data_IF_842975675095
#
_entry.id   IF_842975675095
#
_cell.length_a   1.000
_cell.length_b   1.000
_cell.length_c   1.000
_cell.angle_alpha   90.00
_cell.angle_beta   90.00
_cell.angle_gamma   90.00
#
_symmetry.space_group_name_H-M   'P 1'
#
loop_
_entity.id
_entity.type
_entity.pdbx_description
1 polymer ?
#
# COMPACT_ATOMS: atom_id res chain seq x y z
N UNK A 1 25.15 0.94 5.80
CA UNK A 1 26.28 2.45 5.51
C UNK A 1 25.18 3.43 5.02
N UNK A 2 25.69 4.46 5.17
CA UNK A 2 24.76 5.81 5.00
C UNK A 2 24.61 6.09 3.68
N UNK A 3 23.66 5.62 2.68
CA UNK A 3 22.99 6.05 1.50
C UNK A 3 23.36 7.45 1.08
N UNK A 4 24.11 7.33 0.02
CA UNK A 4 24.66 9.06 -0.68
C UNK A 4 24.01 9.36 -1.11
N UNK A 5 23.51 9.01 -2.12
CA UNK A 5 22.79 9.74 -3.24
C UNK A 5 21.58 9.32 -3.11
N UNK A 6 20.36 10.04 -3.72
CA UNK A 6 18.64 10.18 -3.70
C UNK A 6 18.47 9.68 -4.41
N UNK A 7 17.12 8.19 -4.07
CA UNK A 7 16.58 7.37 -5.00
C UNK A 7 15.47 8.35 -5.93
N UNK A 8 15.24 10.14 -5.39
CA UNK A 8 14.31 10.51 -6.97
C UNK A 8 15.51 10.34 -8.08
N UNK A 9 14.63 11.04 -9.37
CA UNK A 9 15.28 11.63 -10.32
C UNK A 9 16.26 12.35 -10.48
N UNK A 10 17.22 12.72 -10.53
CA UNK A 10 17.59 13.70 -10.94
C UNK A 10 17.75 15.35 -11.30
N UNK A 11 17.18 15.93 -10.71
CA UNK A 11 16.31 17.17 -11.39
C UNK A 11 17.37 18.15 -10.90
N UNK A 12 18.44 18.43 -10.80
CA UNK A 12 19.26 19.99 -10.07
C UNK A 12 19.09 20.52 -11.90
N UNK A 13 18.69 21.59 -12.27
CA UNK A 13 18.84 22.69 -13.34
C UNK A 13 17.95 22.09 -13.83
N UNK A 14 16.61 21.03 -14.11
CA UNK A 14 16.00 20.69 -14.49
C UNK A 14 15.01 21.33 -14.02
N UNK A 15 14.32 22.06 -13.73
CA UNK A 15 12.70 22.27 -13.39
C UNK A 15 12.28 23.86 -13.86
N UNK A 16 10.85 23.49 -14.07
CA UNK A 16 10.06 24.43 -14.16
C UNK A 16 10.55 26.14 -14.06
N UNK A 17 11.14 26.45 -12.78
CA UNK A 17 11.73 27.60 -11.69
C UNK A 17 13.64 27.99 -12.61
N UNK A 18 13.98 26.72 -13.47
CA UNK A 18 15.22 26.96 -14.21
C UNK A 18 15.67 27.21 -14.81
N UNK A 19 14.20 26.61 -16.18
CA UNK A 19 14.44 26.72 -17.30
C UNK A 19 12.96 27.49 -18.13
N UNK A 20 13.16 28.97 -17.29
CA UNK A 20 12.75 30.03 -18.07
C UNK A 20 12.72 30.93 -18.52
N UNK A 21 11.91 31.61 -19.98
CA UNK A 21 12.50 32.47 -21.08
C UNK A 21 11.13 33.36 -20.56
N UNK A 22 11.37 34.90 -20.53
CA UNK A 22 10.16 35.90 -20.36
C UNK A 22 9.09 35.08 -20.04
N UNK A 23 9.47 34.72 -18.19
CA UNK A 23 8.31 33.73 -17.22
C UNK A 23 7.58 32.80 -17.97
N UNK A 24 8.00 32.36 -19.17
CA UNK A 24 7.31 31.04 -19.80
C UNK A 24 8.30 30.20 -19.58
N UNK A 25 7.72 29.08 -19.49
CA UNK A 25 8.41 27.61 -18.96
C UNK A 25 8.82 26.91 -20.19
N UNK A 26 9.91 26.39 -20.39
CA UNK A 26 10.55 26.63 -21.80
C UNK A 26 11.29 24.51 -22.24
N UNK A 27 10.33 24.32 -21.54
CA UNK A 27 10.55 22.63 -21.76
C UNK A 27 10.77 22.02 -23.07
N UNK A 28 9.56 22.67 -24.05
CA UNK A 28 9.48 22.63 -25.79
C UNK A 28 10.67 22.88 -26.28
N UNK A 29 11.51 24.10 -25.73
CA UNK A 29 12.72 24.30 -26.04
C UNK A 29 14.16 23.74 -25.78
N UNK A 30 13.70 22.81 -24.75
CA UNK A 30 14.88 22.22 -24.37
C UNK A 30 14.83 20.76 -24.96
N UNK A 31 13.60 20.75 -25.72
CA UNK A 31 13.44 18.94 -26.22
C UNK A 31 13.86 19.69 -27.91
N UNK A 32 13.60 20.61 -28.35
CA UNK A 32 13.90 20.74 -30.06
C UNK A 32 15.86 21.25 -29.80
N UNK A 33 16.17 21.18 -28.43
CA UNK A 33 18.10 21.03 -28.36
C UNK A 33 18.64 19.95 -28.31
N UNK A 34 17.56 19.46 -27.65
CA UNK A 34 17.82 17.43 -27.69
C UNK A 34 18.13 17.32 -28.71
N UNK A 35 16.76 17.53 -29.64
CA UNK A 35 16.83 17.01 -31.11
C UNK A 35 17.94 17.49 -32.06
N UNK A 36 18.58 19.09 -32.11
CA UNK A 36 19.36 19.63 -32.22
C UNK A 36 20.86 19.07 -32.57
N UNK A 37 20.87 18.62 -31.17
CA UNK A 37 22.33 17.93 -30.61
C UNK A 37 22.55 16.31 -30.39
N UNK A 38 21.34 15.68 -31.08
CA UNK A 38 21.61 14.44 -31.08
C UNK A 38 22.82 13.57 -31.13
N UNK A 39 23.33 12.97 -30.05
CA UNK A 39 24.49 12.69 -30.05
C UNK A 39 25.73 13.60 -29.60
N UNK A 40 25.37 14.45 -29.29
CA UNK A 40 26.33 15.91 -29.33
C UNK A 40 26.03 16.45 -27.74
N UNK A 41 26.21 16.13 -26.60
CA UNK A 41 25.68 16.41 -25.05
C UNK A 41 26.59 17.67 -25.57
N UNK A 42 27.50 17.67 -25.35
CA UNK A 42 28.70 18.98 -25.58
C UNK A 42 28.14 20.22 -25.83
N UNK A 43 27.78 20.45 -27.22
CA UNK A 43 27.13 21.19 -28.03
C UNK A 43 26.13 21.66 -27.44
N UNK A 44 25.18 20.34 -26.64
CA UNK A 44 23.64 20.62 -26.21
C UNK A 44 24.18 21.73 -24.74
N UNK A 45 24.80 20.99 -24.18
CA UNK A 45 25.14 21.73 -22.74
C UNK A 45 25.81 23.35 -23.10
N UNK A 46 26.17 23.57 -24.35
CA UNK A 46 26.92 25.03 -24.15
C UNK A 46 25.62 25.67 -24.57
N UNK A 47 24.68 25.12 -25.85
CA UNK A 47 23.59 26.32 -25.91
C UNK A 47 22.76 26.36 -24.45
N UNK A 48 22.40 25.32 -24.12
CA UNK A 48 21.97 25.49 -22.52
C UNK A 48 22.40 26.45 -21.72
N UNK A 49 23.40 26.74 -21.62
CA UNK A 49 24.77 27.32 -21.15
C UNK A 49 23.80 29.10 -21.52
N UNK A 50 24.56 29.06 -22.64
CA UNK A 50 24.13 30.58 -23.36
C UNK A 50 22.67 30.90 -23.11
N UNK A 51 21.49 30.10 -23.37
CA UNK A 51 20.45 30.35 -22.83
C UNK A 51 19.69 31.20 -21.44
N UNK A 52 19.96 29.73 -20.95
CA UNK A 52 19.08 29.46 -19.46
C UNK A 52 20.16 30.27 -18.38
N UNK A 53 21.54 30.02 -18.28
CA UNK A 53 22.28 30.64 -17.41
C UNK A 53 23.65 31.94 -17.84
N UNK A 54 22.90 32.77 -18.98
CA UNK A 54 23.75 33.89 -19.06
C UNK A 54 24.69 34.69 -18.32
N UNK A 55 23.83 34.86 -17.37
CA UNK A 55 24.46 35.57 -16.11
C UNK A 55 25.19 35.10 -14.94
N UNK A 56 25.25 33.84 -15.34
CA UNK A 56 26.11 32.97 -13.95
C UNK A 56 27.39 33.14 -14.08
N UNK A 57 27.68 33.10 -12.58
CA UNK A 57 28.98 33.05 -12.66
C UNK A 57 30.04 31.57 -13.17
N UNK A 58 29.15 30.77 -13.37
CA UNK A 58 29.43 29.07 -13.69
C UNK A 58 28.17 28.80 -14.83
N UNK A 59 28.28 29.75 -15.83
CA UNK A 59 27.45 29.00 -16.65
C UNK A 59 27.31 27.37 -16.92
N UNK A 60 28.10 27.02 -17.32
CA UNK A 60 28.36 25.72 -18.11
C UNK A 60 28.51 24.33 -16.70
N UNK A 61 28.62 24.89 -15.70
CA UNK A 61 28.38 24.25 -14.23
C UNK A 61 27.40 23.57 -14.28
N UNK A 62 26.38 24.78 -14.11
CA UNK A 62 25.03 24.56 -14.18
C UNK A 62 24.06 24.04 -15.35
N UNK A 63 24.75 23.82 -16.49
CA UNK A 63 23.80 23.46 -18.02
C UNK A 63 24.46 21.92 -17.85
N UNK A 64 25.35 21.77 -17.49
CA UNK A 64 25.90 20.04 -17.37
C UNK A 64 24.90 18.80 -16.45
N UNK A 65 23.64 20.02 -15.10
CA UNK A 65 23.20 19.32 -14.85
C UNK A 65 21.95 18.62 -15.85
N UNK A 66 21.40 19.65 -16.50
CA UNK A 66 20.20 19.61 -17.42
C UNK A 66 20.43 18.25 -18.20
N UNK A 67 21.40 17.79 -19.06
CA UNK A 67 21.64 16.43 -19.57
C UNK A 67 21.56 15.40 -18.45
N UNK A 68 22.43 15.51 -17.64
CA UNK A 68 21.83 14.36 -16.42
C UNK A 68 20.36 14.26 -15.71
N UNK A 69 19.92 15.40 -15.74
CA UNK A 69 18.47 15.01 -15.28
C UNK A 69 17.52 14.82 -16.58
N UNK A 70 17.78 14.87 -18.04
CA UNK A 70 17.44 14.18 -18.71
C UNK A 70 17.47 12.92 -18.69
N UNK A 71 18.73 12.37 -18.15
CA UNK A 71 18.76 10.88 -18.66
C UNK A 71 20.22 10.14 -18.43
N UNK A 72 21.06 11.52 -19.44
CA UNK A 72 22.46 10.86 -19.74
C UNK A 72 23.26 11.09 -18.94
N UNK A 73 23.81 9.64 -18.78
CA UNK A 73 25.08 9.41 -17.55
C UNK A 73 24.50 8.35 -16.50
N UNK A 74 25.55 8.22 -15.59
CA UNK A 74 25.50 7.74 -14.69
C UNK A 74 24.38 7.81 -13.22
N UNK A 75 23.64 8.96 -13.67
CA UNK A 75 22.41 9.66 -12.79
C UNK A 75 21.18 8.79 -13.09
N UNK A 76 20.38 8.54 -12.35
CA UNK A 76 18.79 8.15 -12.60
C UNK A 76 18.36 9.12 -13.10
N UNK A 77 17.72 9.49 -13.99
CA UNK A 77 17.09 11.46 -14.48
C UNK A 77 15.96 11.11 -14.78
N UNK A 78 15.35 11.04 -15.28
CA UNK A 78 14.01 11.73 -16.00
C UNK A 78 13.28 10.43 -17.55
N UNK A 79 14.46 9.78 -18.22
CA UNK A 79 14.44 8.72 -18.78
C UNK A 79 13.87 9.40 -20.25
N UNK A 80 14.53 10.61 -20.18
CA UNK A 80 13.84 11.33 -21.89
C UNK A 80 14.92 10.99 -22.51
N UNK A 81 16.25 11.04 -22.14
CA UNK A 81 17.15 10.81 -23.41
C UNK A 81 18.28 9.32 -22.81
N UNK A 82 18.88 9.13 -23.57
CA UNK A 82 20.01 7.48 -23.64
C UNK A 82 20.78 8.08 -22.97
N UNK A 83 22.30 7.13 -22.82
CA UNK A 83 23.71 7.51 -22.58
C UNK A 83 24.43 7.80 -23.81
N UNK A 84 23.76 7.74 -24.99
CA UNK A 84 24.44 8.21 -26.21
C UNK A 84 24.05 9.73 -26.68
N UNK A 85 23.00 10.30 -25.76
CA UNK A 85 22.33 11.35 -25.74
C UNK A 85 21.38 11.48 -27.14
N UNK A 86 20.22 10.48 -27.00
CA UNK A 86 19.21 10.14 -28.27
C UNK A 86 18.11 10.10 -27.78
N UNK A 87 16.41 10.91 -28.15
CA UNK A 87 15.58 10.42 -27.27
C UNK A 87 15.31 9.02 -27.41
N UNK A 88 14.85 8.82 -25.63
CA UNK A 88 13.94 7.46 -25.19
C UNK A 88 12.77 7.48 -26.32
N UNK A 89 11.80 6.16 -25.98
CA UNK A 89 10.84 6.33 -26.75
C UNK A 89 9.60 7.67 -26.06
N UNK A 90 9.66 7.52 -24.72
CA UNK A 90 8.97 8.94 -23.75
C UNK A 90 9.65 10.10 -24.31
N UNK A 91 11.37 10.17 -24.41
CA UNK A 91 11.37 11.49 -24.80
C UNK A 91 10.99 11.70 -26.66
N UNK A 92 10.72 10.81 -27.50
CA UNK A 92 10.52 10.98 -28.76
C UNK A 92 8.47 11.59 -28.69
N UNK A 93 8.29 10.90 -27.65
CA UNK A 93 6.65 11.08 -27.53
C UNK A 93 6.58 12.65 -26.90
N UNK A 94 7.05 13.03 -26.31
CA UNK A 94 7.44 14.62 -25.83
C UNK A 94 7.35 15.40 -26.41
N UNK A 95 8.96 14.85 -27.31
CA UNK A 95 9.42 16.06 -28.67
C UNK A 95 8.63 15.99 -29.56
N UNK A 96 7.09 15.31 -29.90
CA UNK A 96 6.22 15.14 -30.91
C UNK A 96 5.22 15.95 -30.48
N UNK A 97 4.57 15.99 -28.46
CA UNK A 97 3.73 17.19 -28.41
C UNK A 97 4.25 18.57 -27.96
N UNK A 98 5.39 18.72 -28.09
CA UNK A 98 6.23 20.12 -28.26
C UNK A 98 5.82 21.07 -28.15
N UNK A 99 4.39 21.12 -29.22
CA UNK A 99 3.51 22.10 -29.87
C UNK A 99 2.27 22.43 -29.36
N UNK A 100 1.87 21.15 -28.06
CA UNK A 100 0.93 21.29 -27.37
C UNK A 100 1.25 21.08 -26.04
N UNK A 101 1.76 22.21 -25.68
CA UNK A 101 2.25 22.83 -24.18
C UNK A 101 1.21 21.93 -23.10
N UNK A 102 0.29 21.70 -22.99
CA UNK A 102 -0.74 21.15 -22.19
C UNK A 102 -0.72 19.58 -22.48
N UNK A 103 -1.12 19.16 -23.38
CA UNK A 103 -0.73 17.51 -23.40
C UNK A 103 0.87 17.29 -23.22
N UNK A 104 1.87 17.92 -23.63
CA UNK A 104 3.09 17.89 -23.19
C UNK A 104 2.95 17.49 -21.66
N UNK A 105 3.14 18.14 -20.80
CA UNK A 105 3.12 18.51 -19.82
C UNK A 105 2.19 17.15 -18.72
N UNK A 106 0.96 17.20 -19.09
CA UNK A 106 0.34 15.92 -19.15
C UNK A 106 1.10 14.48 -19.47
N UNK A 107 1.56 14.80 -20.29
CA UNK A 107 2.22 13.77 -20.73
C UNK A 107 3.30 13.42 -19.57
N UNK A 108 4.53 14.08 -19.64
CA UNK A 108 5.96 14.48 -18.55
C UNK A 108 4.90 13.69 -16.95
N UNK A 109 3.85 14.74 -16.70
CA UNK A 109 3.35 13.69 -15.25
C UNK A 109 3.10 12.75 -15.29
N UNK A 110 2.24 12.56 -16.07
CA UNK A 110 1.94 10.97 -16.53
C UNK A 110 3.13 9.56 -16.06
N UNK A 111 4.58 10.15 -16.84
CA UNK A 111 5.31 9.34 -16.35
C UNK A 111 6.20 9.42 -15.31
N UNK A 112 5.95 10.71 -14.62
CA UNK A 112 6.83 10.89 -13.71
C UNK A 112 5.86 9.81 -12.44
N UNK A 113 4.56 10.12 -12.54
CA UNK A 113 3.54 9.57 -11.66
C UNK A 113 3.71 8.05 -12.15
N UNK A 114 3.99 7.33 -13.06
CA UNK A 114 4.19 5.77 -13.20
C UNK A 114 5.18 5.54 -13.21
N UNK A 115 6.35 5.65 -13.59
CA UNK A 115 7.31 5.67 -13.62
C UNK A 115 8.71 5.77 -12.59
N UNK A 116 8.49 7.49 -12.33
CA UNK A 116 9.42 8.16 -11.42
C UNK A 116 9.44 8.06 -10.10
N UNK A 117 8.26 7.59 -9.71
CA UNK A 117 8.10 7.14 -7.86
C UNK A 117 6.73 8.48 -7.82
N UNK A 118 6.45 9.17 -8.87
CA UNK A 118 5.84 10.36 -8.37
C UNK A 118 4.36 9.50 -7.74
N UNK A 119 3.93 8.91 -7.91
CA UNK A 119 2.78 8.43 -7.50
C UNK A 119 2.92 8.09 -6.10
N UNK A 120 4.22 7.05 -5.67
CA UNK A 120 4.21 7.06 -4.18
C UNK A 120 4.03 7.98 -3.53
N UNK A 121 4.92 9.32 -3.90
CA UNK A 121 5.20 10.72 -3.24
C UNK A 121 3.82 11.32 -3.37
N UNK A 122 2.55 11.67 -4.39
CA UNK A 122 1.10 11.47 -4.17
C UNK A 122 0.67 11.20 -2.57
N UNK A 123 0.31 9.46 -2.49
CA UNK A 123 0.04 9.46 -1.52
C UNK A 123 0.37 9.42 -0.24
N UNK A 124 2.18 9.51 -0.03
CA UNK A 124 2.58 9.68 1.23
C UNK A 124 2.08 11.09 1.20
N UNK A 125 1.68 12.06 0.56
CA UNK A 125 1.18 13.23 0.56
C UNK A 125 -0.32 13.66 1.23
N UNK A 126 -1.03 12.19 0.37
CA UNK A 126 -2.70 12.27 1.22
C UNK A 126 -2.72 11.68 2.60
N UNK A 127 -1.58 10.70 2.81
CA UNK A 127 -1.18 10.29 4.33
C UNK A 127 -0.96 11.44 5.35
N UNK A 128 -0.08 12.46 4.77
CA UNK A 128 0.39 13.08 5.79
C UNK A 128 -0.93 14.33 5.93
N UNK A 129 -1.70 14.29 4.84
CA UNK A 129 -2.74 15.48 4.93
C UNK A 129 -4.00 14.65 5.75
N UNK A 130 -4.21 13.63 5.85
CA UNK A 130 -4.65 12.56 6.40
C UNK A 130 -4.89 12.58 7.67
N UNK A 131 -3.67 12.22 7.83
CA UNK A 131 -2.86 12.82 9.62
C UNK A 131 -3.12 13.82 10.06
N UNK A 132 -3.46 15.15 9.37
CA UNK A 132 -3.33 16.31 9.95
C UNK A 132 -1.86 16.89 9.80
N UNK A 133 -0.52 16.22 9.48
CA UNK A 133 0.56 16.49 9.70
C UNK A 133 1.12 17.48 8.76
N UNK A 134 1.85 18.25 8.78
CA UNK A 134 2.44 19.01 7.66
C UNK A 134 2.99 18.47 6.44
N UNK A 135 2.84 19.03 5.56
CA UNK A 135 3.41 18.24 4.48
C UNK A 135 4.60 19.00 3.73
N UNK A 136 5.89 18.90 4.46
CA UNK A 136 7.12 19.65 4.74
C UNK A 136 7.85 18.41 3.67
N UNK A 137 9.28 18.82 2.75
CA UNK A 137 9.76 17.91 2.86
C UNK A 137 10.57 16.54 3.53
N UNK A 138 10.56 17.59 4.67
CA UNK A 138 11.42 16.82 5.11
C UNK A 138 10.51 15.57 6.16
N UNK A 139 9.73 16.03 6.00
CA UNK A 139 8.31 15.00 6.64
C UNK A 139 7.91 14.02 5.30
N UNK A 140 8.08 14.48 4.28
CA UNK A 140 7.80 13.85 2.63
C UNK A 140 8.76 12.75 3.18
N UNK A 141 10.01 13.49 2.88
CA UNK A 141 11.14 12.58 2.94
C UNK A 141 11.57 11.65 3.91
N UNK A 142 11.38 12.09 4.77
CA UNK A 142 10.71 10.51 6.37
C UNK A 142 9.92 9.54 6.03
N UNK A 143 8.86 9.83 5.38
CA UNK A 143 7.67 8.90 5.32
C UNK A 143 8.13 8.43 3.91
N UNK A 144 8.86 9.10 3.28
CA UNK A 144 8.94 8.03 1.35
C UNK A 144 10.40 7.22 2.07
N UNK A 145 11.44 7.21 2.83
CA UNK A 145 12.47 6.42 3.49
C UNK A 145 11.32 5.50 4.24
N UNK A 146 10.28 5.69 5.04
CA UNK A 146 9.89 5.00 6.12
C UNK A 146 8.86 4.01 5.44
N UNK A 147 8.33 4.30 4.10
CA UNK A 147 7.02 3.52 4.09
C UNK A 147 7.40 3.07 2.13
N UNK A 148 8.41 3.56 1.56
CA UNK A 148 8.91 2.78 0.56
C UNK A 148 10.24 2.54 0.31
N UNK A 149 11.41 2.92 1.39
CA UNK A 149 12.72 2.35 1.63
C UNK A 149 13.45 3.36 0.35
N UNK A 150 12.61 4.78 0.33
CA UNK A 150 12.84 5.95 -0.93
C UNK A 150 13.46 6.95 -0.14
N UNK A 151 15.19 7.05 -0.18
CA UNK A 151 15.78 7.80 0.59
C UNK A 151 15.96 9.00 -0.05
N UNK A 152 15.86 10.48 0.49
CA UNK A 152 15.71 11.39 0.10
C UNK A 152 16.67 12.09 1.39
N UNK A 153 17.80 12.74 0.45
CA UNK A 153 19.10 13.48 1.04
C UNK A 153 18.50 14.75 1.66
N UNK A 154 18.18 14.71 3.09
CA UNK A 154 17.64 16.28 3.37
C UNK A 154 18.04 17.74 2.68
N UNK A 155 18.90 17.64 2.27
CA UNK A 155 19.73 18.96 1.65
C UNK A 155 19.38 18.98 -0.19
N UNK A 156 19.25 17.83 -0.92
CA UNK A 156 18.33 17.23 -2.29
C UNK A 156 17.79 18.49 -2.48
N UNK A 157 17.42 19.04 -3.67
CA UNK A 157 16.72 19.76 -4.81
C UNK A 157 15.67 19.12 -5.52
N UNK A 158 15.78 17.46 -5.52
CA UNK A 158 15.25 16.81 -6.64
C UNK A 158 13.77 16.51 -6.29
N UNK A 159 13.42 16.80 -5.43
CA UNK A 159 11.81 16.43 -5.14
C UNK A 159 10.93 17.66 -5.33
N UNK A 160 12.18 19.14 -5.17
CA UNK A 160 11.31 20.15 -5.06
C UNK A 160 11.22 20.22 -6.96
N UNK A 161 12.27 20.25 -8.01
CA UNK A 161 12.07 20.43 -9.32
C UNK A 161 11.34 19.37 -9.51
N UNK A 162 11.10 18.40 -9.05
CA UNK A 162 9.84 17.11 -9.68
C UNK A 162 8.55 17.75 -9.35
N UNK A 163 8.42 18.32 -8.29
CA UNK A 163 7.27 18.93 -7.93
C UNK A 163 6.08 20.31 -8.51
N UNK A 164 7.85 21.03 -9.36
CA UNK A 164 7.68 21.78 -10.79
C UNK A 164 7.07 21.20 -11.10
N UNK A 165 7.42 19.90 -12.06
CA UNK A 165 6.66 19.53 -13.06
C UNK A 165 5.54 19.37 -13.12
N UNK A 166 4.98 18.50 -12.12
CA UNK A 166 3.86 18.07 -11.37
C UNK A 166 3.25 19.38 -11.10
N UNK A 167 3.28 20.64 -11.06
CA UNK A 167 2.48 21.96 -11.10
C UNK A 167 2.34 22.58 -12.57
N UNK A 168 3.31 22.23 -13.68
CA UNK A 168 2.68 22.78 -14.33
C UNK A 168 1.82 21.75 -15.60
N UNK A 169 1.52 20.70 -15.07
CA UNK A 169 0.23 19.72 -15.42
C UNK A 169 -0.84 20.12 -14.37
N UNK A 170 -0.82 21.25 -13.33
CA UNK A 170 -2.09 21.09 -12.33
C UNK A 170 -2.29 20.26 -11.43
N UNK A 171 -1.45 19.19 -11.22
CA UNK A 171 -1.74 17.73 -10.49
C UNK A 171 -1.32 18.55 -8.42
N UNK A 172 -0.41 19.28 -8.69
CA UNK A 172 0.35 19.76 -7.23
C UNK A 172 0.44 21.60 -6.78
N UNK A 173 -0.13 22.35 -6.33
CA UNK A 173 0.09 23.43 -5.92
C UNK A 173 2.03 23.77 -5.58
N UNK A 174 2.75 24.99 -6.12
CA UNK A 174 3.88 25.11 -5.29
C UNK A 174 3.91 26.65 -4.72
N UNK A 175 2.64 27.16 -4.69
CA UNK A 175 2.70 28.40 -4.54
C UNK A 175 2.83 28.51 -2.74
N UNK A 176 2.44 27.51 -1.50
CA UNK A 176 2.36 27.51 -0.65
C UNK A 176 2.36 26.36 0.30
N UNK A 177 3.51 26.19 1.74
CA UNK A 177 3.85 25.63 2.32
C UNK A 177 2.83 23.90 2.46
N UNK A 178 1.68 24.08 2.39
CA UNK A 178 0.77 23.02 2.50
C UNK A 178 0.24 22.85 1.22
N UNK A 179 1.06 21.82 1.23
CA UNK A 179 0.41 21.15 -0.52
C UNK A 179 -0.78 21.03 -0.44
N UNK A 180 -1.46 20.94 -1.95
CA UNK A 180 -2.93 20.35 -2.62
C UNK A 180 -2.54 20.07 -3.76
N UNK A 181 -3.82 18.55 -3.81
CA UNK A 181 -3.51 18.10 -5.20
C UNK A 181 -5.08 18.12 -5.81
N UNK A 182 -4.55 17.94 -7.35
CA UNK A 182 -5.38 17.92 -7.88
C UNK A 182 -5.82 16.56 -7.98
N UNK A 183 -7.18 15.97 -7.40
CA UNK A 183 -7.12 14.24 -7.38
C UNK A 183 -7.81 14.44 -9.06
N UNK A 184 -8.50 15.20 -8.90
CA UNK A 184 -9.42 14.93 -10.34
C UNK A 184 -8.25 14.86 -11.78
N UNK A 185 -7.19 15.52 -11.63
CA UNK A 185 -6.71 15.43 -12.38
C UNK A 185 -5.49 14.02 -12.38
N UNK A 186 -5.12 13.94 -11.18
CA UNK A 186 -3.81 12.77 -11.10
C UNK A 186 -4.99 11.71 -11.41
N UNK A 187 -6.23 11.48 -11.17
CA UNK A 187 -7.21 10.45 -11.65
C UNK A 187 -6.92 10.51 -13.14
N UNK A 188 -7.76 11.44 -13.84
CA UNK A 188 -7.30 11.60 -15.40
C UNK A 188 -6.26 11.22 -16.43
N UNK A 189 -5.10 11.71 -15.72
CA UNK A 189 -3.87 11.26 -16.28
C UNK A 189 -3.42 9.40 -15.96
N UNK A 190 -3.62 9.20 -14.85
CA UNK A 190 -3.14 7.81 -14.72
C UNK A 190 -4.21 6.73 -15.00
N UNK A 191 -5.21 7.45 -15.82
CA UNK A 191 -6.78 7.00 -16.87
C UNK A 191 -7.80 6.62 -16.20
N UNK A 192 -8.09 6.78 -15.06
CA UNK A 192 -9.09 6.57 -14.20
C UNK A 192 -10.41 7.68 -14.85
N UNK A 193 -10.47 7.21 -15.46
CA UNK A 193 -12.13 7.62 -16.18
C UNK A 193 -13.06 7.61 -15.37
N UNK A 194 -13.86 8.65 -15.10
CA UNK A 194 -14.96 8.92 -13.94
C UNK A 194 -16.03 8.36 -14.39
N UNK A 195 -16.23 8.27 -15.87
CA UNK A 195 -17.57 7.57 -16.54
C UNK A 195 -16.93 6.08 -16.32
N UNK A 196 -15.75 5.17 -16.09
CA UNK A 196 -15.68 3.83 -15.89
C UNK A 196 -15.27 3.59 -14.74
N UNK A 197 -15.65 4.73 -13.59
CA UNK A 197 -16.41 3.94 -11.94
C UNK A 197 -16.94 2.47 -12.60
N UNK A 198 -16.30 1.84 -12.29
CA UNK A 198 -17.21 0.22 -11.73
C UNK A 198 -18.29 0.70 -11.07
N UNK A 199 -19.44 1.12 -11.29
CA UNK A 199 -20.81 0.80 -10.73
C UNK A 199 -21.02 -0.09 -9.99
N UNK A 200 -19.84 0.07 -8.94
CA UNK A 200 -19.86 -0.61 -7.31
C UNK A 200 -21.22 -0.55 -6.81
N UNK A 201 -22.00 0.34 -6.80
CA UNK A 201 -23.60 0.99 -6.15
C UNK A 201 -24.33 -0.22 -6.92
N UNK A 202 -24.36 -0.85 -8.34
CA UNK A 202 -24.95 -1.92 -9.29
C UNK A 202 -25.00 -3.00 -8.62
N UNK A 203 -23.64 -3.48 -7.78
CA UNK A 203 -23.71 -4.81 -7.34
C UNK A 203 -24.54 -5.74 -6.25
N UNK A 204 -25.03 -6.20 -6.48
CA UNK A 204 -25.67 -7.08 -5.24
C UNK A 204 -24.74 -7.18 -3.89
N UNK A 205 -25.59 -7.40 -2.81
CA UNK A 205 -24.23 -7.84 -1.73
C UNK A 205 -24.05 -9.05 -1.74
N UNK A 206 -24.25 -9.94 -2.41
CA UNK A 206 -23.37 -11.26 -2.78
C UNK A 206 -22.54 -11.27 -3.67
N UNK A 207 -22.32 -10.25 -4.89
CA UNK A 207 -20.80 -10.15 -5.44
C UNK A 207 -19.82 -8.76 -4.90
N UNK A 208 -20.41 -7.78 -3.69
CA UNK A 208 -19.97 -7.02 -3.42
C UNK A 208 -19.03 -7.74 -1.98
N UNK A 209 -19.34 -8.45 -1.42
CA UNK A 209 -18.79 -9.68 -0.11
C UNK A 209 -18.27 -10.43 -1.14
N UNK A 210 -18.42 -11.08 -1.85
CA UNK A 210 -17.15 -11.63 -2.58
C UNK A 210 -16.06 -11.32 -2.96
N UNK A 211 -16.45 -10.00 -3.92
CA UNK A 211 -15.18 -9.27 -4.94
C UNK A 211 -14.70 -8.28 -3.41
N UNK A 212 -15.09 -7.66 -2.27
CA UNK A 212 -14.24 -6.91 -1.35
C UNK A 212 -13.56 -7.90 -0.65
N UNK A 213 -13.75 -9.45 -0.25
CA UNK A 213 -13.24 -10.19 0.28
C UNK A 213 -12.12 -10.80 -0.12
N UNK A 214 -12.27 -11.24 -1.52
CA UNK A 214 -11.42 -11.52 -3.22
C UNK A 214 -9.77 -10.47 -2.84
N UNK A 215 -10.39 -8.99 -2.73
CA UNK A 215 -10.27 -8.01 -2.45
C UNK A 215 -8.47 -7.84 -1.14
N UNK A 216 -9.38 -8.01 -0.29
CA UNK A 216 -8.74 -7.93 1.21
C UNK A 216 -7.88 -9.49 1.15
N UNK A 217 -7.74 -10.36 0.44
CA UNK A 217 -7.23 -11.31 0.57
C UNK A 217 -5.69 -10.81 -0.40
N UNK A 218 -6.19 -10.35 -1.60
CA UNK A 218 -5.26 -10.06 -2.95
C UNK A 218 -4.16 -10.72 -3.14
N UNK A 219 -4.67 -12.11 -3.39
CA UNK A 219 -3.44 -12.92 -3.99
C UNK A 219 -3.00 -13.27 -4.89
N UNK A 220 -1.79 -13.16 -4.72
CA UNK A 220 -0.76 -13.59 -6.35
C UNK A 220 -0.97 -14.70 -6.91
N UNK A 221 -1.42 -15.57 -6.48
CA UNK A 221 -1.92 -16.60 -7.39
C UNK A 221 -3.69 -17.44 -7.63
N UNK A 222 -4.05 -17.65 -8.56
CA UNK A 222 -5.65 -18.53 -8.19
C UNK A 222 -5.97 -19.04 -7.09
N UNK A 223 -6.81 -18.62 -6.34
CA UNK A 223 -7.85 -19.51 -5.35
C UNK A 223 -9.00 -20.08 -5.91
N UNK A 224 -8.97 -20.65 -5.11
CA UNK A 224 -10.59 -21.86 -5.50
C UNK A 224 -11.69 -20.88 -4.77
N UNK A 225 -12.60 -20.60 -5.70
CA UNK A 225 -13.79 -19.83 -5.59
C UNK A 225 -14.39 -20.00 -4.08
N UNK A 226 -14.78 -21.41 -3.88
CA UNK A 226 -15.28 -21.73 -2.79
C UNK A 226 -14.83 -21.58 -1.43
N UNK A 227 -13.21 -21.11 -1.26
CA UNK A 227 -12.74 -20.61 -0.31
C UNK A 227 -12.75 -19.21 0.11
N UNK A 228 -13.26 -18.42 -1.49
CA UNK A 228 -13.26 -17.03 -0.82
C UNK A 228 -14.79 -16.95 -0.68
N UNK A 229 -15.45 -17.21 -1.13
CA UNK A 229 -17.15 -17.51 -0.67
C UNK A 229 -17.36 -18.07 0.76
N UNK A 230 -16.50 -19.14 1.13
CA UNK A 230 -16.77 -19.36 2.69
C UNK A 230 -16.55 -18.09 3.77
N UNK A 231 -15.29 -17.68 3.32
CA UNK A 231 -14.66 -16.77 3.85
C UNK A 231 -15.98 -15.27 3.66
N UNK A 232 -16.37 -14.78 2.52
CA UNK A 232 -17.18 -14.18 2.35
C UNK A 232 -18.74 -14.03 3.13
N UNK A 233 -19.22 -15.36 3.41
CA UNK A 233 -20.04 -15.46 4.44
C UNK A 233 -19.86 -15.29 6.05
N UNK A 234 -19.02 -15.73 5.75
CA UNK A 234 -18.34 -15.42 7.44
C UNK A 234 -18.35 -14.68 7.73
N UNK A 235 -17.42 -13.30 6.98
CA UNK A 235 -16.91 -11.80 7.18
C UNK A 235 -18.21 -10.70 6.90
N UNK A 236 -18.96 -11.35 6.44
CA UNK A 236 -20.21 -10.20 6.04
C UNK A 236 -21.36 -10.84 6.33
N UNK A 237 -21.41 -12.30 6.96
CA UNK A 237 -22.90 -12.27 7.27
C UNK A 237 -23.71 -13.00 6.73
N UNK A 238 -23.41 -12.76 5.71
CA UNK A 238 -24.75 -13.28 3.91
C UNK A 238 -24.39 -14.92 3.76
N UNK A 239 -25.37 -15.51 2.99
CA UNK A 239 -25.34 -16.73 2.37
C UNK A 239 -25.06 -16.36 0.82
N UNK A 240 -24.39 -17.22 0.16
CA UNK A 240 -24.00 -17.60 -1.02
C UNK A 240 -24.17 -19.00 -1.21
N UNK A 241 -24.99 -19.23 -1.84
CA UNK A 241 -25.34 -20.70 -2.65
C UNK A 241 -24.47 -21.26 -4.07
N UNK A 242 -23.56 -21.99 -3.06
CA UNK A 242 -22.48 -22.44 -3.45
C UNK A 242 -23.21 -23.29 -5.21
N UNK A 243 -24.87 -23.50 -5.44
CA UNK A 243 -24.66 -24.10 -6.64
C UNK A 243 -25.22 -22.98 -7.88
N UNK A 244 -25.64 -21.46 -7.38
CA UNK A 244 -26.10 -20.34 -8.12
C UNK A 244 -24.83 -19.32 -8.46
N UNK A 245 -23.38 -19.58 -7.23
CA UNK A 245 -22.32 -18.83 -7.44
C UNK A 245 -21.81 -18.52 -8.33
N UNK A 246 -21.69 -18.75 -9.93
CA UNK A 246 -20.85 -19.10 -10.77
C UNK A 246 -22.16 -17.90 -11.72
N UNK A 247 -23.03 -18.26 -11.80
CA UNK A 247 -24.33 -17.11 -12.67
C UNK A 247 -24.72 -15.79 -12.11
N UNK A 248 -24.68 -15.83 -10.46
CA UNK A 248 -24.90 -14.95 -9.97
C UNK A 248 -23.76 -14.02 -9.45
N UNK A 249 -22.30 -14.36 -9.60
CA UNK A 249 -21.15 -14.03 -8.85
C UNK A 249 -20.43 -13.88 -9.74
N UNK A 250 -19.71 -15.05 -10.60
CA UNK A 250 -18.90 -14.72 -11.07
C UNK A 250 -18.72 -14.64 -12.05
N UNK A 251 -19.66 -14.69 -12.97
CA UNK A 251 -19.95 -14.08 -14.28
C UNK A 251 -20.37 -13.00 -13.92
N UNK A 252 -21.45 -12.28 -13.73
CA UNK A 252 -21.47 -10.69 -13.40
C UNK A 252 -20.01 -9.92 -13.02
N UNK A 253 -19.52 -10.60 -12.76
CA UNK A 253 -18.03 -9.57 -11.44
C UNK A 253 -17.01 -9.80 -13.06
N UNK A 254 -16.94 -11.40 -13.80
CA UNK A 254 -16.44 -11.24 -14.98
C UNK A 254 -16.59 -10.36 -16.17
N UNK A 255 -18.19 -10.31 -16.39
CA UNK A 255 -18.30 -9.25 -17.72
C UNK A 255 -18.16 -8.02 -17.22
N UNK A 256 -18.22 -7.29 -15.87
CA UNK A 256 -17.53 -5.97 -15.46
C UNK A 256 -16.04 -6.52 -15.77
N UNK A 257 -14.93 -7.30 -15.66
CA UNK A 257 -13.87 -7.00 -16.20
C UNK A 257 -13.19 -7.02 -14.61
N UNK A 258 -13.40 -7.57 -13.39
CA UNK A 258 -13.69 -7.20 -12.09
C UNK A 258 -12.61 -8.62 -11.66
N UNK A 259 -13.26 -9.50 -11.86
CA UNK A 259 -12.39 -10.77 -11.80
C UNK A 259 -11.75 -11.76 -12.87
N UNK A 260 -11.52 -12.77 -13.41
CA UNK A 260 -11.44 -13.94 -14.05
C UNK A 260 -11.43 -15.36 -13.13
N UNK A 261 -11.79 -16.60 -13.74
CA UNK A 261 -12.01 -17.34 -13.38
C UNK A 261 -11.91 -18.53 -14.72
N UNK A 262 -11.28 -19.76 -14.34
CA UNK A 262 -10.97 -20.78 -14.74
C UNK A 262 -11.38 -21.56 -14.12
N UNK A 263 -12.40 -22.91 -15.02
CA UNK A 263 -12.42 -23.91 -14.33
C UNK A 263 -11.16 -25.47 -14.66
N UNK A 264 -10.94 -25.60 -13.23
CA UNK A 264 -10.35 -26.59 -13.29
C UNK A 264 -10.06 -27.96 -13.59
N UNK A 265 -9.28 -28.01 -14.74
CA UNK A 265 -9.86 -28.46 -16.46
C UNK A 265 -9.62 -30.29 -16.84
N UNK A 266 -9.80 -30.94 -15.23
CA UNK A 266 -10.33 -32.21 -15.11
C UNK A 266 -11.87 -33.06 -14.31
N UNK A 267 -12.42 -31.58 -13.96
CA UNK A 267 -13.74 -32.43 -13.24
C UNK A 267 -14.51 -30.96 -12.98
N UNK A 268 -15.69 -30.93 -13.46
CA UNK A 268 -16.50 -29.52 -13.39
C UNK A 268 -17.07 -29.62 -11.63
N UNK A 269 -17.13 -30.70 -11.49
CA UNK A 269 -17.31 -30.76 -9.82
C UNK A 269 -16.40 -30.45 -9.03
N UNK A 270 -15.02 -29.62 -9.27
CA UNK A 270 -13.69 -29.20 -8.64
C UNK A 270 -14.45 -27.62 -8.82
N UNK A 271 -14.14 -27.06 -7.56
CA UNK A 271 -14.24 -25.41 -7.39
C UNK A 271 -13.35 -24.68 -8.29
N UNK A 272 -14.09 -23.81 -9.74
CA UNK A 272 -12.88 -22.73 -10.22
C UNK A 272 -12.17 -22.38 -9.76
N UNK A 273 -10.66 -21.85 -9.99
CA UNK A 273 -10.30 -20.81 -9.81
C UNK A 273 -10.58 -19.21 -9.88
N UNK A 274 -9.94 -18.26 -9.15
CA UNK A 274 -10.60 -17.06 -9.59
C UNK A 274 -9.44 -15.98 -8.98
N UNK A 275 -9.41 -15.11 -9.26
CA UNK A 275 -8.27 -13.87 -9.39
C UNK A 275 -8.94 -12.87 -9.71
N UNK A 276 -8.15 -11.45 -8.95
CA UNK A 276 -8.85 -10.15 -9.74
C UNK A 276 -7.72 -10.32 -11.22
N UNK A 277 -8.46 -9.45 -12.17
CA UNK A 277 -7.80 -8.59 -13.07
C UNK A 277 -6.91 -7.73 -12.93
N UNK A 278 -6.07 -7.40 -13.88
CA UNK A 278 -5.97 -5.62 -13.83
C UNK A 278 -6.58 -4.82 -14.03
N UNK A 279 -7.71 -5.21 -14.31
CA UNK A 279 -8.83 -3.71 -14.39
C UNK A 279 -9.28 -3.64 -13.01
N UNK A 280 -9.54 -4.38 -12.36
CA UNK A 280 -9.70 -4.41 -11.11
C UNK A 280 -8.86 -4.55 -10.20
N UNK A 281 -7.94 -4.32 -10.61
CA UNK A 281 -6.25 -3.95 -9.37
C UNK A 281 -6.28 -2.06 -9.72
N UNK A 282 -6.47 -1.79 -10.75
CA UNK A 282 -6.41 -0.67 -11.37
C UNK A 282 -7.58 0.30 -10.89
N UNK A 283 -8.60 -0.10 -11.29
CA UNK A 283 -9.68 0.67 -11.13
C UNK A 283 -10.86 0.10 -10.06
N UNK A 284 -11.08 -0.84 -9.74
CA UNK A 284 -11.88 -1.18 -8.25
C UNK A 284 -11.70 -1.53 -7.29
N UNK A 285 -9.88 -1.45 -7.18
CA UNK A 285 -9.29 -1.88 -6.36
C UNK A 285 -9.06 -0.44 -5.38
N UNK A 286 -8.39 0.66 -5.92
CA UNK A 286 -8.34 2.01 -5.73
C UNK A 286 -9.44 2.33 -4.88
N UNK A 287 -10.59 2.96 -5.58
CA UNK A 287 -12.07 3.03 -4.62
C UNK A 287 -12.37 2.53 -3.74
N UNK A 288 -12.47 1.27 -3.48
CA UNK A 288 -12.83 -0.02 -2.50
C UNK A 288 -11.56 -0.02 -1.33
N UNK A 289 -10.28 0.52 -1.73
CA UNK A 289 -8.99 0.39 -0.91
C UNK A 289 -9.41 1.72 0.01
N UNK A 290 -9.64 2.99 -1.16
CA UNK A 290 -9.91 4.36 -0.59
C UNK A 290 -11.28 4.68 0.26
N UNK A 291 -11.87 4.18 0.07
CA UNK A 291 -13.35 3.77 0.71
C UNK A 291 -12.78 2.66 2.17
N UNK A 292 -12.31 1.92 1.95
CA UNK A 292 -12.02 1.13 2.86
C UNK A 292 -11.01 1.51 3.82
N UNK A 293 -9.77 2.70 3.51
CA UNK A 293 -9.06 3.12 4.31
C UNK A 293 -9.41 4.17 5.07
N UNK A 294 -10.47 5.16 3.97
CA UNK A 294 -10.98 6.43 5.28
C UNK A 294 -12.44 5.68 6.09
N UNK A 295 -12.92 4.87 5.63
CA UNK A 295 -13.73 4.16 6.45
C UNK A 295 -13.43 3.18 7.73
N UNK A 296 -12.37 2.27 7.90
CA UNK A 296 -11.77 1.90 8.81
C UNK A 296 -10.17 2.17 9.40
N UNK A 297 -9.76 3.09 8.73
CA UNK A 297 -8.50 3.99 9.25
C UNK A 297 -7.22 2.90 8.81
N UNK A 298 -7.57 1.95 8.56
CA UNK A 298 -6.50 0.78 7.85
C UNK A 298 -5.49 1.73 6.67
N UNK A 299 -4.07 1.29 7.11
CA UNK A 299 -3.50 2.23 5.55
C UNK A 299 -3.71 1.34 4.62
N UNK A 300 -3.56 2.22 3.83
CA UNK A 300 -3.40 1.57 2.12
C UNK A 300 -2.55 0.23 1.84
N UNK A 301 -1.33 0.99 2.20
CA UNK A 301 -0.14 0.38 2.09
C UNK A 301 -0.58 -1.08 2.22
N UNK A 302 -1.07 -1.70 3.48
CA UNK A 302 -1.08 -2.96 3.89
C UNK A 302 -2.35 -3.50 3.40
N UNK A 303 -3.59 -2.78 2.72
CA UNK A 303 -4.49 -3.50 2.03
C UNK A 303 -3.81 -3.60 0.59
N UNK A 304 -3.28 -3.04 0.21
CA UNK A 304 -2.28 -3.58 -0.86
C UNK A 304 -1.26 -4.67 -0.92
N UNK A 305 -0.95 -4.83 0.07
CA UNK A 305 0.43 -5.91 0.30
C UNK A 305 -0.82 -7.16 0.33
N UNK A 306 0.05 -8.44 -0.76
CA UNK A 306 -0.12 -9.81 -0.89
C UNK A 306 -0.35 -10.73 0.29
N UNK A 307 -0.39 -11.50 0.75
CA UNK A 307 0.09 -12.46 1.94
C UNK A 307 0.99 -12.95 1.65
N UNK A 308 1.43 -13.27 0.43
CA UNK A 308 2.77 -13.58 0.55
C UNK A 308 4.15 -12.78 0.21
N UNK A 309 3.57 -11.34 0.03
CA UNK A 309 4.32 -10.38 0.34
C UNK A 309 5.06 -10.15 1.67
N UNK A 310 3.66 -10.42 2.40
CA UNK A 310 3.78 -10.19 4.12
C UNK A 310 4.51 -10.95 4.56
N UNK A 311 4.07 -12.73 4.02
CA UNK A 311 5.36 -13.96 4.67
C UNK A 311 6.54 -13.74 3.93
N UNK A 312 6.78 -13.33 2.86
CA UNK A 312 8.15 -13.25 2.55
C UNK A 312 8.74 -12.00 3.33
N UNK A 313 8.00 -10.70 3.38
CA UNK A 313 8.98 -9.63 4.45
C UNK A 313 8.85 -10.11 5.86
N UNK A 314 8.24 -11.09 6.45
CA UNK A 314 8.54 -11.86 7.83
C UNK A 314 9.46 -12.26 7.98
N UNK A 315 10.47 -12.60 7.41
CA UNK A 315 11.23 -13.91 6.75
C UNK A 315 12.54 -13.11 6.53
N UNK A 316 12.40 -11.16 6.34
CA UNK A 316 13.42 -10.77 6.54
C UNK A 316 14.30 -10.73 7.09
N UNK A 317 16.06 -10.38 6.92
CA UNK A 317 16.92 -10.09 8.11
C UNK A 317 16.60 -8.90 8.59
N UNK A 318 15.86 -8.02 7.84
CA UNK A 318 16.07 -6.50 8.23
C UNK A 318 14.64 -6.64 9.54
N UNK A 319 15.07 -6.22 10.59
CA UNK A 319 14.19 -6.67 11.45
C UNK A 319 12.79 -5.13 11.43
N UNK A 320 13.33 -4.31 10.55
CA UNK A 320 12.23 -3.72 10.78
C UNK A 320 11.46 -3.95 9.44
N UNK A 321 11.75 -4.19 8.87
CA UNK A 321 11.21 -5.11 7.56
C UNK A 321 9.65 -6.11 8.10
N UNK A 322 10.27 -7.10 8.73
CA UNK A 322 9.52 -8.10 9.68
C UNK A 322 8.64 -7.77 10.45
N UNK A 323 9.53 -6.65 11.48
CA UNK A 323 8.37 -5.99 12.24
C UNK A 323 7.02 -5.23 11.33
N UNK A 324 7.00 -4.99 10.60
CA UNK A 324 5.86 -4.01 9.68
C UNK A 324 5.45 -5.22 8.88
N UNK A 325 5.82 -6.48 8.11
CA UNK A 325 5.36 -7.75 8.30
C UNK A 325 4.14 -8.45 8.92
N UNK A 326 4.57 -8.37 10.32
CA UNK A 326 3.79 -8.81 11.26
C UNK A 326 2.37 -8.06 11.49
N UNK A 327 2.69 -6.84 11.87
CA UNK A 327 2.23 -5.52 11.77
C UNK A 327 0.96 -5.91 10.80
N UNK A 328 1.34 -5.96 9.49
CA UNK A 328 0.47 -6.05 8.54
C UNK A 328 -0.61 -7.65 8.26
N UNK A 329 0.14 -8.28 8.79
CA UNK A 329 -0.61 -9.62 8.97
C UNK A 329 -1.24 -9.32 10.04
N UNK A 330 -1.32 -8.77 11.18
CA UNK A 330 -2.55 -8.77 11.93
C UNK A 330 -3.61 -8.22 11.50
N UNK A 331 -3.07 -6.89 11.10
CA UNK A 331 -4.54 -6.17 9.96
C UNK A 331 -4.90 -7.26 9.12
N UNK A 332 -4.48 -8.03 8.14
CA UNK A 332 -4.80 -8.73 7.24
C UNK A 332 -5.96 -10.08 7.99
N UNK A 333 -5.53 -10.62 9.01
CA UNK A 333 -6.56 -11.64 9.94
C UNK A 333 -7.52 -10.94 10.19
N UNK A 334 -7.50 -9.71 11.21
CA UNK A 334 -8.29 -9.17 11.64
C UNK A 334 -9.57 -8.47 10.62
N UNK A 335 -9.17 -8.01 9.55
CA UNK A 335 -9.71 -7.94 8.40
C UNK A 335 -10.80 -9.16 7.46
N UNK A 336 -9.81 -10.31 7.63
CA UNK A 336 -10.69 -11.78 7.07
C UNK A 336 -11.34 -11.99 8.56
N UNK A 337 -11.46 -11.57 9.71
CA UNK A 337 -12.49 -12.00 10.84
C UNK A 337 -13.68 -10.84 10.72
N UNK A 338 -13.48 -10.06 9.86
CA UNK A 338 -14.65 -8.65 9.62
C UNK A 338 -14.48 -7.85 10.35
N UNK A 339 -13.49 -7.41 11.52
CA UNK A 339 -13.31 -6.23 12.59
C UNK A 339 -12.88 -5.08 12.24
N UNK A 340 -13.25 -4.17 12.73
CA UNK A 340 -12.88 -2.90 12.30
C UNK A 340 -11.85 -2.31 12.58
N UNK A 341 -10.71 -1.79 12.31
CA UNK A 341 -9.25 -1.33 12.79
C UNK A 341 -9.69 0.22 13.23
N UNK A 342 -8.59 -0.40 14.88
CA UNK A 342 -8.71 1.10 15.65
C UNK A 342 -7.85 1.72 15.67
N UNK A 343 -6.90 1.08 16.02
CA UNK A 343 -5.36 2.17 16.03
C UNK A 343 -4.27 0.93 15.82
N UNK A 344 -3.49 1.39 15.13
CA UNK A 344 -1.91 1.08 15.70
C UNK A 344 -1.33 1.18 16.79
N UNK A 345 -1.18 0.55 18.38
CA UNK A 345 -0.80 1.26 19.26
C UNK A 345 1.29 1.06 19.31
N UNK A 346 1.38 2.66 18.91
CA UNK A 346 2.45 3.16 18.71
C UNK A 346 2.79 3.39 19.98
N UNK A 347 3.75 3.59 21.15
CA UNK A 347 4.95 4.34 21.88
C UNK A 347 4.40 5.22 22.31
N UNK A 348 3.08 5.27 23.28
CA UNK A 348 2.94 5.87 24.17
C UNK A 348 3.14 5.34 25.83
N UNK A 349 4.50 5.76 25.92
CA UNK A 349 5.67 5.65 27.30
C UNK A 349 4.24 6.24 28.73
N UNK A 350 3.19 7.25 28.35
CA UNK A 350 2.55 7.91 29.14
C UNK A 350 0.48 6.49 28.99
N UNK A 351 0.42 6.08 28.74
CA UNK A 351 -0.59 5.37 28.69
C UNK A 351 -0.68 4.03 28.73
N UNK A 352 0.24 3.13 28.35
CA UNK A 352 0.39 1.72 28.32
C UNK A 352 1.52 1.46 29.46
N UNK A 353 2.21 2.34 30.27
CA UNK A 353 3.64 1.88 30.67
C UNK A 353 5.07 1.65 29.73
N UNK A 354 4.82 2.00 28.28
CA UNK A 354 5.93 1.40 27.17
C UNK A 354 5.94 0.01 26.81
N UNK A 355 4.46 -0.23 27.21
CA UNK A 355 4.02 -1.66 26.26
C UNK A 355 3.57 -1.39 25.02
N UNK A 356 3.95 -2.06 24.21
CA UNK A 356 4.04 -2.61 22.69
C UNK A 356 2.81 -3.67 22.30
N UNK A 357 1.79 -3.58 21.54
CA UNK A 357 1.21 -4.30 20.88
C UNK A 357 0.52 -3.81 19.69
N UNK A 358 0.87 -4.68 18.60
CA UNK A 358 0.55 -4.66 17.47
C UNK A 358 -0.14 -3.57 16.70
N UNK A 359 -1.78 -4.61 17.16
CA UNK A 359 -2.79 -4.19 16.17
C UNK A 359 -3.80 -4.18 17.40
N UNK A 360 -5.29 -3.18 17.05
CA UNK A 360 -6.17 -3.05 18.31
C UNK A 360 -7.08 -3.55 17.06
N UNK A 361 -8.56 -3.91 17.25
CA UNK A 361 -9.60 -4.10 16.23
C UNK A 361 -11.22 -4.10 17.20
N UNK A 362 -11.78 -3.49 16.61
CA UNK A 362 -13.47 -4.00 17.26
C UNK A 362 -14.15 -4.51 16.29
N UNK A 363 -15.24 -5.52 16.95
CA UNK A 363 -16.45 -6.23 16.06
C UNK A 363 -17.55 -5.26 15.68
N UNK A 364 -17.97 -5.52 14.92
CA UNK A 364 -19.00 -5.20 14.31
C UNK A 364 -20.28 -5.56 15.15
N UNK A 365 -20.90 -5.05 16.36
CA UNK A 365 -21.81 -5.41 16.84
C UNK A 365 -22.74 -4.61 17.61
N UNK A 366 -23.88 -4.91 18.85
CA UNK A 366 -23.91 -4.41 19.63
C UNK A 366 -23.82 -4.10 20.84
N UNK A 367 -22.51 -4.74 20.95
CA UNK A 367 -21.62 -4.56 22.28
C UNK A 367 -20.11 -4.50 21.95
N UNK A 368 -19.16 -3.95 22.88
CA UNK A 368 -18.32 -3.22 22.37
C UNK A 368 -17.08 -4.66 22.47
N UNK A 369 -16.80 -5.32 21.77
CA UNK A 369 -15.97 -6.40 21.34
C UNK A 369 -14.56 -6.01 20.90
N UNK A 370 -13.83 -5.40 22.34
CA UNK A 370 -12.47 -5.20 21.81
C UNK A 370 -11.05 -6.30 21.37
N UNK A 371 -10.79 -6.17 20.29
CA UNK A 371 -9.36 -6.99 19.87
C UNK A 371 -8.36 -6.67 20.16
N UNK A 372 -6.91 -7.45 20.98
CA UNK A 372 -5.32 -6.47 20.77
C UNK A 372 -5.42 -7.78 20.08
N UNK A 373 -4.97 -7.70 18.88
CA UNK A 373 -3.92 -8.91 18.02
C UNK A 373 -2.18 -8.61 18.41
N UNK A 374 -1.82 -9.29 18.84
CA UNK A 374 -0.09 -9.67 18.51
C UNK A 374 0.31 -10.73 18.01
N UNK A 375 1.08 -10.60 17.35
CA UNK A 375 2.20 -11.18 15.91
C UNK A 375 3.25 -11.17 17.20
N UNK A 376 3.98 -12.42 16.34
CA UNK A 376 5.31 -12.35 16.67
C UNK A 376 6.01 -13.47 15.80
N UNK A 377 7.12 -13.28 15.24
CA UNK A 377 7.79 -13.76 14.85
C UNK A 377 9.04 -14.90 15.51
N UNK A 378 9.01 -15.72 15.80
CA UNK A 378 9.97 -16.38 16.81
C UNK A 378 10.74 -17.76 16.33
N UNK A 379 11.00 -17.57 15.05
CA UNK A 379 11.49 -18.41 14.33
C UNK A 379 10.99 -20.03 14.82
N UNK A 380 12.06 -20.61 14.91
CA UNK A 380 12.45 -21.73 15.61
C UNK A 380 12.05 -21.78 17.38
N UNK A 381 11.57 -21.14 17.92
CA UNK A 381 11.29 -21.19 19.54
C UNK A 381 9.90 -20.79 19.63
N UNK A 382 8.93 -21.30 20.36
CA UNK A 382 7.72 -21.29 20.57
C UNK A 382 7.31 -20.71 21.67
N UNK A 383 6.17 -19.90 21.64
CA UNK A 383 5.47 -18.63 22.10
C UNK A 383 5.17 -19.42 23.68
N UNK A 384 5.71 -18.92 24.72
CA UNK A 384 5.63 -18.51 26.34
C UNK A 384 5.12 -18.08 26.78
N UNK A 385 4.73 -18.72 28.24
CA UNK A 385 3.96 -18.15 29.29
C UNK A 385 4.06 -16.57 29.87
N UNK A 386 5.22 -16.41 29.62
CA UNK A 386 5.92 -14.91 29.80
C UNK A 386 5.17 -13.74 28.82
N UNK A 387 4.80 -14.44 27.43
CA UNK A 387 4.82 -13.44 26.50
C UNK A 387 2.93 -13.55 26.43
N UNK A 388 1.95 -14.60 26.08
CA UNK A 388 0.50 -14.66 27.09
C UNK A 388 0.72 -13.84 28.06
N UNK A 389 0.95 -14.05 29.48
CA UNK A 389 0.93 -12.75 30.63
C UNK A 389 1.08 -11.35 30.53
N UNK A 390 2.00 -10.91 29.55
CA UNK A 390 2.59 -10.12 28.96
C UNK A 390 0.96 -9.14 28.08
N UNK A 391 0.60 -9.69 27.39
CA UNK A 391 -0.63 -9.39 26.99
C UNK A 391 -1.75 -9.30 27.53
N UNK A 392 -1.94 -10.29 28.63
CA UNK A 392 -3.28 -10.36 29.50
C UNK A 392 -3.05 -8.94 30.26
N UNK A 393 -1.89 -8.19 30.33
CA UNK A 393 -1.84 -7.29 31.77
C UNK A 393 -1.86 -6.23 31.01
N UNK A 394 -1.91 -6.25 29.55
CA UNK A 394 -2.15 -5.06 28.65
C UNK A 394 -3.43 -5.10 28.15
N UNK A 395 -4.29 -6.34 28.37
CA UNK A 395 -6.05 -6.10 28.13
C UNK A 395 -6.20 -4.94 28.98
N UNK A 396 -5.88 -4.90 30.15
CA UNK A 396 -6.84 -3.68 31.19
C UNK A 396 -6.58 -2.53 30.94
N UNK A 397 -5.52 -2.23 30.36
CA UNK A 397 -5.35 -0.81 30.00
C UNK A 397 -5.65 -0.35 28.37
N UNK A 398 -5.81 -1.36 27.47
CA UNK A 398 -6.62 -0.80 26.40
C UNK A 398 -7.71 -1.42 26.17
N UNK A 399 -8.40 -2.12 27.44
CA UNK A 399 -9.72 -2.51 27.26
C UNK A 399 -10.37 -3.28 26.44
N UNK A 400 -9.39 -4.28 25.90
CA UNK A 400 -9.78 -5.35 24.93
C UNK A 400 -10.54 -6.64 25.65
N UNK A 401 -11.09 -7.26 25.51
CA UNK A 401 -11.87 -8.16 25.91
C UNK A 401 -11.65 -9.71 25.50
N UNK A 402 -10.57 -9.46 24.14
CA UNK A 402 -10.14 -10.78 23.25
C UNK A 402 -8.37 -10.74 22.99
N UNK A 403 -7.97 -11.39 23.31
CA UNK A 403 -6.43 -11.46 22.79
C UNK A 403 -6.14 -12.38 21.71
N UNK A 404 -5.66 -11.80 20.47
CA UNK A 404 -5.22 -12.87 19.62
C UNK A 404 -3.69 -12.91 19.48
N UNK A 405 -3.26 -14.12 19.94
CA UNK A 405 -1.48 -14.31 19.75
C UNK A 405 -1.38 -14.92 18.25
N UNK A 406 -0.96 -14.14 17.31
CA UNK A 406 -0.12 -15.00 16.24
C UNK A 406 0.78 -15.44 16.42
N UNK A 407 1.79 -16.57 15.95
CA UNK A 407 2.69 -16.88 15.85
C UNK A 407 3.58 -17.59 14.60
N UNK A 408 5.07 -17.54 14.22
CA UNK A 408 4.95 -18.56 12.91
C UNK A 408 5.51 -19.69 13.49
N UNK A 409 5.48 -19.87 15.41
CA UNK A 409 6.09 -21.41 15.59
C UNK A 409 4.63 -21.21 16.56
N UNK A 410 5.07 -22.96 17.36
CA UNK A 410 4.07 -23.40 17.75
C UNK A 410 3.77 -22.73 19.19
N UNK A 411 2.77 -23.17 20.61
CA UNK A 411 2.73 -22.10 21.58
C UNK A 411 3.00 -23.72 22.51
N UNK A 412 3.70 -23.04 23.76
CA UNK A 412 3.89 -24.47 24.98
C UNK A 412 2.80 -24.49 25.56
N UNK A 413 2.52 -25.97 25.79
CA UNK A 413 1.76 -26.60 26.46
C UNK A 413 1.13 -25.60 27.65
N UNK A 414 2.07 -25.15 28.37
CA UNK A 414 2.53 -24.26 29.68
C UNK A 414 1.38 -22.64 29.38
N UNK A 415 1.94 -22.29 28.21
CA UNK A 415 1.42 -20.98 27.72
C UNK A 415 -0.30 -21.08 27.74
N UNK A 416 -0.25 -22.15 27.12
CA UNK A 416 -2.02 -22.70 26.57
C UNK A 416 -3.23 -23.20 27.92
N UNK A 417 -1.77 -23.84 28.83
CA UNK A 417 -2.87 -24.04 30.59
C UNK A 417 -2.88 -23.07 31.06
N UNK A 418 -1.75 -21.69 30.88
CA UNK A 418 -2.44 -20.39 31.87
C UNK A 418 -3.15 -19.74 31.12
N UNK A 419 -3.26 -19.51 29.59
CA UNK A 419 -4.52 -18.96 29.08
C UNK A 419 -5.83 -19.34 29.71
N UNK A 420 -5.80 -20.68 29.62
CA UNK A 420 -7.20 -21.34 29.73
C UNK A 420 -7.67 -20.83 31.33
N UNK A 421 -6.72 -20.91 32.76
CA UNK A 421 -6.56 -19.98 33.86
C UNK A 421 -7.15 -18.96 34.08
N UNK A 422 -6.78 -18.28 32.73
CA UNK A 422 -6.86 -16.21 33.14
C UNK A 422 -8.77 -16.87 32.43
N UNK A 423 -8.74 -17.66 31.35
CA UNK A 423 -10.35 -17.62 30.38
C UNK A 423 -11.34 -17.52 31.67
N UNK A 424 -10.78 -18.68 32.39
CA UNK A 424 -11.88 -19.15 33.25
C UNK A 424 -12.24 -18.35 34.59
N UNK A 425 -11.35 -17.28 34.78
CA UNK A 425 -11.30 -16.28 36.06
C UNK A 425 -11.92 -14.67 35.44
N UNK A 426 -11.37 -14.53 33.92
CA UNK A 426 -11.69 -13.41 33.81
C UNK A 426 -12.67 -12.94 32.09
N UNK A 427 -13.18 -11.66 32.25
CA UNK A 427 -13.94 -12.02 31.21
C UNK A 427 -13.25 -11.58 30.22
N UNK A 428 -12.26 -12.43 29.60
CA UNK A 428 -11.13 -12.20 28.57
C UNK A 428 -11.12 -13.28 28.21
N UNK A 429 -11.33 -13.71 26.72
CA UNK A 429 -11.13 -14.80 25.56
C UNK A 429 -9.48 -14.41 25.11
N UNK A 430 -8.95 -15.57 25.22
CA UNK A 430 -7.44 -15.78 24.33
C UNK A 430 -7.49 -16.59 23.18
N UNK A 431 -6.91 -16.11 22.36
CA UNK A 431 -6.97 -17.30 20.87
C UNK A 431 -5.11 -17.19 20.35
N UNK A 432 -5.60 -18.39 19.65
CA UNK A 432 -4.06 -18.73 18.86
C UNK A 432 -4.04 -19.17 17.73
N UNK A 433 -3.12 -18.46 16.81
CA UNK A 433 -2.68 -18.78 15.41
C UNK A 433 -1.25 -19.05 15.23
N UNK A 434 -1.14 -20.62 14.91
CA UNK A 434 0.43 -21.18 14.59
C UNK A 434 0.97 -21.01 13.18
N UNK A 435 1.58 -21.27 13.53
CA UNK A 435 3.01 -21.62 11.87
C UNK A 435 1.78 -22.77 11.04
N UNK A 436 1.47 -23.48 11.19
CA UNK A 436 0.39 -24.45 10.91
C UNK A 436 -0.93 -23.84 10.03
N UNK A 437 -1.33 -22.54 10.76
CA UNK A 437 -2.49 -21.84 10.34
C UNK A 437 -1.96 -20.40 9.56
N UNK A 438 -0.69 -19.73 9.72
CA UNK A 438 -0.52 -19.09 8.96
C UNK A 438 0.68 -19.47 7.48
N UNK A 439 1.14 -20.39 7.45
CA UNK A 439 1.89 -21.44 6.29
C UNK A 439 0.58 -21.30 5.09
N UNK A 440 -0.54 -21.92 5.75
CA UNK A 440 -1.58 -21.89 4.43
C UNK A 440 -2.59 -21.37 4.16
N UNK A 441 -2.31 -19.54 5.08
CA UNK A 441 -3.48 -18.80 4.85
C UNK A 441 -3.57 -18.03 3.77
N UNK A 442 -2.32 -18.28 2.47
CA UNK A 442 -2.97 -18.19 1.22
C UNK A 442 -3.51 -19.22 0.47
N UNK A 443 -3.25 -20.42 0.72
CA UNK A 443 -3.92 -21.31 -0.05
C UNK A 443 -5.44 -21.76 0.48
N UNK A 444 -5.82 -21.48 1.76
CA UNK A 444 -7.40 -21.81 2.51
C UNK A 444 -7.56 -20.46 3.75
N UNK A 445 -7.86 -19.55 3.35
CA UNK A 445 -7.67 -18.56 4.18
C UNK A 445 -8.96 -18.89 5.24
N UNK A 446 -9.70 -19.29 5.19
CA UNK A 446 -11.03 -19.84 5.93
C UNK A 446 -10.74 -20.27 6.80
N UNK A 447 -9.37 -21.46 6.84
CA UNK A 447 -8.63 -22.38 7.78
C UNK A 447 -8.54 -21.36 8.91
N UNK A 448 -8.05 -19.94 8.70
CA UNK A 448 -8.29 -19.03 9.81
C UNK A 448 -9.24 -19.09 11.03
N UNK A 449 -10.35 -18.68 10.24
CA UNK A 449 -11.45 -18.26 10.79
C UNK A 449 -12.21 -19.47 11.26
N UNK A 450 -12.03 -20.73 10.83
CA UNK A 450 -12.47 -22.00 11.24
C UNK A 450 -11.74 -22.16 12.67
N UNK A 451 -10.38 -22.16 12.78
CA UNK A 451 -9.70 -22.68 13.92
C UNK A 451 -9.72 -21.72 15.08
N UNK A 452 -10.44 -20.60 14.67
CA UNK A 452 -10.68 -19.12 15.78
C UNK A 452 -11.92 -20.12 16.04
N UNK A 453 -12.90 -20.11 15.48
CA UNK A 453 -14.06 -20.68 15.88
C UNK A 453 -14.20 -21.49 16.97
N UNK A 454 -13.09 -22.69 16.70
CA UNK A 454 -13.11 -23.81 17.65
C UNK A 454 -12.03 -23.78 18.98
N UNK A 455 -11.74 -22.30 18.47
CA UNK A 455 -11.44 -22.23 20.10
C UNK A 455 -12.05 -21.19 20.69
N UNK A 456 -12.69 -20.46 20.03
CA UNK A 456 -13.97 -19.82 20.67
C UNK A 456 -14.69 -20.48 21.49
N UNK A 457 -15.31 -21.65 21.15
CA UNK A 457 -15.90 -22.82 21.40
C UNK A 457 -15.40 -23.23 22.39
N UNK A 458 -14.61 -23.45 22.51
CA UNK A 458 -13.45 -24.27 23.47
C UNK A 458 -13.34 -23.15 25.22
N UNK A 459 -13.31 -21.89 24.60
CA UNK A 459 -13.41 -21.24 25.82
C UNK A 459 -14.45 -20.57 26.00
N UNK A 460 -16.13 -20.89 25.21
CA UNK A 460 -17.58 -20.76 26.07
C UNK A 460 -17.57 -21.99 26.92
N UNK A 461 -16.92 -22.94 26.73
CA UNK A 461 -16.90 -24.29 27.39
C UNK A 461 -15.63 -24.36 28.86
N UNK A 462 -15.04 -23.47 28.95
CA UNK A 462 -13.98 -23.20 30.02
C UNK A 462 -14.47 -22.20 30.92
N UNK A 463 -15.27 -21.70 29.96
CA UNK A 463 -16.02 -20.11 30.84
C UNK A 463 -17.70 -20.89 31.53
N UNK A 464 -18.31 -21.97 31.44
CA UNK A 464 -19.19 -22.65 32.15
C UNK A 464 -19.73 -22.25 33.18
N UNK A 465 -20.50 -21.51 33.24
CA UNK A 465 -20.86 -21.44 34.91
C UNK A 465 -21.39 -22.55 35.52
N UNK A 466 -20.76 -23.23 36.37
CA UNK A 466 -21.43 -24.68 36.83
C UNK A 466 -22.52 -24.35 38.02
N UNK A 467 -23.49 -25.41 37.63
CA UNK A 467 -24.50 -25.28 38.60
C UNK A 467 -24.02 -25.22 39.97
N UNK A 468 -24.52 -24.24 40.95
CA UNK A 468 -23.71 -24.15 42.60
C UNK A 468 -25.55 -24.89 42.95
N UNK A 469 -24.15 -26.22 43.76
CA UNK A 469 -25.35 -27.07 44.47
C UNK A 469 -25.53 -26.18 45.80
#
# INVERSE_FOLDING_TARGET
>A
MARKDTDLPFGDAFSPGSLVLDDEVQLPLVLELVKKHERNVDAFTQEIADIFYPDSPNPLTQAKNVPLALGAGDKDGYELVTDDFEFTDIGQELYDLRNDEDELYDRLAKHILKNLHGRKIVDIIRDLIAAGEKTTTKNIARQLDREYDLYLKESSTHWNQMRGWLAEADLINTRTWKIKLNDDKIDELLGVDRDTRIDIDGLSDAQWAFLTTLVRLNPDEPIRNNKVRELAEDTHGIYLDSKSNTAKVLDPLKELGLIDYQHTADNPSKPSEVWLTEKARVEALEPVLEDTADRTGVPREVLRMSISEIQDQMDSDMTFLAGRALEALAIKIGLMLGLEFEAWQERGVESTGGAEVDVIMDSKGVTLDRWQIQCKNYGSSNLRTKHVAKEVGLSRMLNTNTVLMVTTSDVVLDARQFANKVMQKENLTILFLTGDEIDQIETDPHKVSRELKRQAQKAREIKRIEDSD
#
